data_IF_500183226174
#
_entry.id   IF_500183226174
#
_cell.length_a   1.000
_cell.length_b   1.000
_cell.length_c   1.000
_cell.angle_alpha   90.00
_cell.angle_beta   90.00
_cell.angle_gamma   90.00
#
_symmetry.space_group_name_H-M   'P 1'
#
loop_
_entity.id
_entity.type
_entity.pdbx_description
1 polymer ?
#
# COMPACT_ATOMS: atom_id res chain seq x y z
N UNK A 1 -16.93 -13.58 7.56
CA UNK A 1 -18.13 -12.40 7.84
C UNK A 1 -18.22 -11.51 7.09
N UNK A 2 -19.49 -10.62 7.08
CA UNK A 2 -20.22 -9.76 5.77
C UNK A 2 -19.22 -8.47 5.44
N UNK A 3 -18.62 -7.92 6.43
CA UNK A 3 -17.99 -7.14 6.88
C UNK A 3 -16.83 -7.03 5.60
N UNK A 4 -16.23 -7.95 5.77
CA UNK A 4 -15.01 -8.40 4.63
C UNK A 4 -15.18 -8.56 3.15
N UNK A 5 -16.29 -9.24 2.71
CA UNK A 5 -16.43 -8.98 1.92
C UNK A 5 -17.08 -7.65 1.19
N UNK A 6 -17.60 -7.19 2.18
CA UNK A 6 -17.63 -5.61 2.14
C UNK A 6 -16.55 -4.60 1.55
N UNK A 7 -15.34 -4.88 2.04
CA UNK A 7 -14.16 -4.46 2.46
C UNK A 7 -13.22 -4.45 0.85
N UNK A 8 -13.82 -6.16 0.77
CA UNK A 8 -12.88 -6.98 -0.66
C UNK A 8 -13.82 -5.86 -1.84
N UNK A 9 -14.99 -5.77 -1.75
CA UNK A 9 -15.53 -5.33 -2.80
C UNK A 9 -15.62 -3.63 -3.57
N UNK A 10 -15.08 -3.02 -2.13
CA UNK A 10 -14.93 -1.55 -1.90
C UNK A 10 -13.47 -1.08 -2.35
N UNK A 11 -12.76 -1.44 -2.16
CA UNK A 11 -11.01 -1.38 -2.16
C UNK A 11 -10.86 -1.10 -3.87
N UNK A 12 -12.20 -1.88 -4.46
CA UNK A 12 -11.84 -1.50 -5.88
C UNK A 12 -12.65 -0.18 -6.25
N UNK A 13 -13.11 0.37 -5.51
CA UNK A 13 -13.90 1.73 -5.58
C UNK A 13 -13.25 3.10 -6.85
N UNK A 14 -14.17 3.33 -7.75
CA UNK A 14 -13.77 4.14 -8.69
C UNK A 14 -12.71 3.18 -10.02
N UNK A 15 -12.43 1.62 -9.38
CA UNK A 15 -11.57 1.04 -10.81
C UNK A 15 -12.37 0.15 -11.43
N UNK A 16 -13.14 -0.98 -10.73
CA UNK A 16 -13.79 -2.03 -11.02
C UNK A 16 -14.94 -2.27 -9.87
N UNK A 17 -15.60 -1.15 -9.35
CA UNK A 17 -16.74 -1.42 -8.18
C UNK A 17 -17.29 0.43 -7.84
N UNK A 18 -17.98 0.27 -7.95
CA UNK A 18 -18.90 1.52 -7.42
C UNK A 18 -19.33 1.62 -5.91
N UNK A 19 -18.84 0.78 -5.42
CA UNK A 19 -19.26 0.35 -3.89
C UNK A 19 -17.88 1.37 -3.07
N UNK A 20 -18.11 2.79 -2.34
CA UNK A 20 -17.28 3.58 -1.50
C UNK A 20 -17.03 2.68 -0.18
N UNK A 21 -15.55 3.27 0.01
CA UNK A 21 -15.08 2.84 1.30
C UNK A 21 -15.92 3.70 2.45
N UNK A 22 -16.46 3.17 3.29
CA UNK A 22 -17.31 3.79 4.41
C UNK A 22 -17.06 3.88 5.75
N UNK A 23 -16.20 2.33 6.45
CA UNK A 23 -15.74 2.02 7.60
C UNK A 23 -14.47 2.13 7.76
N UNK A 24 -13.90 2.30 8.79
CA UNK A 24 -12.44 2.48 8.93
C UNK A 24 -11.69 0.82 7.92
N UNK A 25 -12.33 -0.01 7.91
CA UNK A 25 -11.59 -1.35 7.53
C UNK A 25 -11.36 -0.94 6.10
N UNK A 26 -12.35 -0.64 5.01
CA UNK A 26 -12.81 -0.32 4.06
C UNK A 26 -11.86 0.77 3.47
N UNK A 27 -11.17 1.99 3.94
CA UNK A 27 -10.40 2.83 4.28
C UNK A 27 -9.36 2.44 3.95
N UNK A 28 -9.20 1.85 5.14
CA UNK A 28 -7.48 1.50 5.15
C UNK A 28 -7.00 0.66 3.71
N UNK A 29 -8.13 -0.38 3.67
CA UNK A 29 -7.84 -1.08 2.76
C UNK A 29 -7.99 -0.87 1.23
N UNK A 30 -8.89 0.16 0.91
CA UNK A 30 -8.38 0.74 -0.45
C UNK A 30 -6.96 1.50 -0.63
N UNK A 31 -6.90 2.67 0.98
CA UNK A 31 -5.37 3.04 0.63
C UNK A 31 -4.00 2.32 0.66
N UNK A 32 -4.23 0.79 1.16
CA UNK A 32 -2.78 0.66 1.38
C UNK A 32 -2.48 -1.04 -0.24
N UNK A 33 -4.19 -1.31 -0.40
CA UNK A 33 -3.48 -1.86 -1.09
C UNK A 33 -3.02 -2.11 -2.64
N UNK A 34 -3.21 -0.38 -3.22
CA UNK A 34 -2.17 0.12 -3.86
C UNK A 34 -0.80 0.40 -3.81
N UNK A 35 -0.88 1.03 -2.07
CA UNK A 35 0.56 1.18 -1.76
C UNK A 35 1.70 -0.08 -1.53
N UNK A 36 0.99 -1.08 -1.23
CA UNK A 36 2.11 -2.22 -1.35
C UNK A 36 2.62 -2.33 -2.37
N UNK A 37 2.13 -2.17 -4.03
CA UNK A 37 3.09 -2.31 -4.97
C UNK A 37 3.63 -1.37 -5.36
N UNK A 38 4.11 0.10 -4.48
CA UNK A 38 5.05 0.94 -4.51
C UNK A 38 6.17 0.70 -3.40
N UNK A 39 5.55 -0.26 -2.33
CA UNK A 39 6.67 -1.00 -1.48
C UNK A 39 7.58 -2.20 -1.61
N UNK A 40 6.56 -3.10 -2.39
CA UNK A 40 7.43 -4.23 -3.01
C UNK A 40 8.20 -3.98 -3.81
N UNK A 41 7.93 -3.26 -4.61
CA UNK A 41 8.78 -2.73 -5.95
C UNK A 41 9.95 -2.16 -5.82
N UNK A 42 10.00 -1.48 -4.21
CA UNK A 42 11.13 -0.33 -3.46
C UNK A 42 12.10 -1.92 -2.79
N UNK A 43 11.55 -2.68 -2.64
CA UNK A 43 12.09 -3.69 -2.27
C UNK A 43 13.24 -4.76 -3.31
N UNK A 44 11.84 -5.02 -3.97
CA UNK A 44 12.66 -5.55 -5.01
C UNK A 44 14.09 -5.36 -5.71
N UNK A 45 14.12 -3.73 -5.92
CA UNK A 45 15.31 -3.07 -6.65
C UNK A 45 16.09 -3.01 -5.95
N UNK A 46 16.28 -3.86 -5.03
CA UNK A 46 17.26 -3.89 -3.73
C UNK A 46 18.14 -4.82 -4.21
N UNK A 47 19.64 -4.81 -3.76
CA UNK A 47 20.19 -6.20 -3.90
C UNK A 47 19.81 -7.92 -2.89
N UNK A 48 18.84 -7.11 -1.92
CA UNK A 48 18.72 -7.61 -0.50
C UNK A 48 17.30 -8.67 -0.82
N UNK A 49 16.60 -7.69 -1.80
CA UNK A 49 15.40 -8.20 -2.37
C UNK A 49 14.68 -8.23 -1.35
N UNK A 50 14.71 -7.42 0.13
CA UNK A 50 14.15 -7.56 0.95
C UNK A 50 13.36 -6.21 1.44
N UNK A 51 12.10 -6.15 2.13
CA UNK A 51 11.40 -5.20 2.86
C UNK A 51 12.06 -5.18 3.86
N UNK A 52 12.51 -5.96 4.83
CA UNK A 52 13.57 -5.74 5.90
C UNK A 52 14.55 -4.69 5.86
N UNK A 53 14.78 -4.45 4.69
CA UNK A 53 16.16 -3.14 4.58
C UNK A 53 15.82 -1.76 3.89
N UNK A 54 14.01 -1.82 3.50
CA UNK A 54 13.34 -0.65 3.35
C UNK A 54 13.04 0.23 4.43
N UNK A 55 13.29 1.58 3.73
CA UNK A 55 13.12 2.34 5.24
C UNK A 55 12.30 3.59 4.53
N UNK A 56 11.07 4.01 5.19
CA UNK A 56 10.20 5.21 4.84
C UNK A 56 10.75 5.62 4.25
N UNK A 57 11.96 6.93 4.24
CA UNK A 57 12.47 7.70 3.48
C UNK A 57 12.83 6.95 1.79
N UNK A 58 12.92 5.55 1.67
CA UNK A 58 13.30 5.13 0.62
C UNK A 58 12.29 5.36 -0.31
N UNK A 59 11.16 4.56 0.55
CA UNK A 59 9.41 4.28 -0.33
C UNK A 59 9.22 5.69 -0.48
N UNK A 60 9.42 6.90 0.20
CA UNK A 60 8.74 8.47 -0.08
C UNK A 60 9.46 8.96 -0.89
N UNK A 61 10.87 9.07 -1.54
CA UNK A 61 11.70 9.10 -2.45
C UNK A 61 10.85 8.01 -3.92
N UNK A 62 10.65 7.02 -3.77
CA UNK A 62 10.02 6.59 -4.86
C UNK A 62 8.69 7.06 -5.16
N UNK A 63 7.87 7.26 -3.93
CA UNK A 63 6.34 7.79 -4.66
C UNK A 63 6.33 9.15 -5.09
N UNK A 64 7.70 10.01 -5.31
CA UNK A 64 7.81 11.32 -6.32
C UNK A 64 8.58 10.70 -7.37
N UNK A 65 9.12 9.80 -7.73
CA UNK A 65 9.17 9.52 -9.02
C UNK A 65 7.99 8.54 -9.44
N UNK A 66 7.65 9.26 -10.47
CA UNK A 66 5.99 8.48 -10.72
C UNK A 66 6.17 7.70 -12.08
N UNK A 67 7.60 7.29 -12.40
CA UNK A 67 7.90 6.62 -13.60
C UNK A 67 8.34 5.39 -12.83
N UNK A 68 8.79 5.41 -11.17
CA UNK A 68 9.00 3.91 -10.64
C UNK A 68 7.75 3.49 -10.11
N UNK A 69 7.34 2.39 -10.36
CA UNK A 69 6.15 1.80 -10.16
C UNK A 69 5.23 2.30 -10.89
N UNK A 70 5.13 2.52 -12.18
CA UNK A 70 4.20 2.63 -13.18
C UNK A 70 3.01 2.37 -13.29
N UNK A 71 2.74 1.05 -12.54
CA UNK A 71 1.71 0.48 -12.61
C UNK A 71 1.08 0.97 -11.38
N UNK A 72 1.65 1.56 -10.40
CA UNK A 72 0.53 2.13 -8.86
C UNK A 72 0.07 3.40 -9.34
N UNK A 73 -1.28 3.44 -9.17
CA UNK A 73 -2.07 4.71 -9.13
C UNK A 73 -1.78 5.31 -7.82
N UNK A 74 -0.62 6.35 -7.43
CA UNK A 74 -0.56 7.48 -6.94
C UNK A 74 -1.98 8.07 -6.35
N UNK A 75 -3.08 8.62 -7.30
CA UNK A 75 -3.99 9.15 -6.94
C UNK A 75 -4.70 8.48 -6.09
N UNK A 76 -5.41 7.21 -6.22
CA UNK A 76 -5.82 6.35 -4.89
C UNK A 76 -5.09 6.08 -3.97
N UNK A 77 -3.73 6.27 -3.61
CA UNK A 77 -3.12 6.36 -2.44
C UNK A 77 -3.50 7.36 -2.01
N UNK A 78 -3.21 8.50 -2.09
CA UNK A 78 -3.76 10.08 -1.93
C UNK A 78 -5.30 9.95 -1.07
N UNK A 79 -5.79 9.52 -2.22
CA UNK A 79 -7.40 9.37 -1.42
C UNK A 79 -7.91 9.02 -0.75
N UNK A 80 -7.10 7.34 -0.47
CA UNK A 80 -7.51 6.52 0.76
C UNK A 80 -6.79 7.46 1.63
N UNK A 81 -5.55 7.83 2.16
CA UNK A 81 -5.12 8.14 2.88
C UNK A 81 -5.90 9.64 3.20
N UNK A 82 -6.23 10.32 2.73
CA UNK A 82 -7.35 11.43 3.19
C UNK A 82 -8.57 10.87 4.00
N UNK A 83 -9.04 9.67 3.12
CA UNK A 83 -10.20 9.42 3.57
C UNK A 83 -9.90 8.56 5.22
N UNK A 84 -9.00 8.45 5.47
CA UNK A 84 -8.51 7.81 6.89
C UNK A 84 -7.95 8.75 7.77
N UNK A 85 -7.68 9.79 7.29
CA UNK A 85 -7.21 11.18 7.83
C UNK A 85 -5.75 11.33 8.15
N UNK A 86 -4.97 10.31 7.23
CA UNK A 86 -3.55 10.41 7.06
C UNK A 86 -2.87 10.89 6.41
N UNK A 87 -1.35 11.71 6.82
CA UNK A 87 -0.39 11.98 5.82
C UNK A 87 0.20 10.62 5.09
N UNK A 88 0.36 10.72 4.01
CA UNK A 88 1.18 9.37 2.70
C UNK A 88 2.25 9.09 3.95
N UNK A 89 2.92 9.85 4.58
CA UNK A 89 4.19 9.42 5.15
C UNK A 89 3.89 8.46 6.29
N UNK A 90 3.04 8.47 6.68
CA UNK A 90 2.37 7.75 8.36
C UNK A 90 1.73 6.32 7.69
N UNK A 91 1.00 6.81 6.97
CA UNK A 91 0.24 5.62 6.15
C UNK A 91 1.20 4.51 4.74
N UNK A 92 2.61 5.06 4.46
CA UNK A 92 3.88 4.22 4.12
C UNK A 92 4.38 3.74 5.08
N UNK A 93 4.48 4.37 6.41
CA UNK A 93 5.47 3.59 7.52
C UNK A 93 4.57 2.67 8.12
N UNK A 94 3.00 2.61 8.22
CA UNK A 94 2.19 2.09 9.16
C UNK A 94 2.39 0.45 7.84
N UNK A 95 1.87 0.13 6.36
CA UNK A 95 1.81 -0.62 5.18
C UNK A 95 3.44 -0.65 5.51
N UNK A 96 4.48 -0.33 5.36
CA UNK A 96 6.17 -0.72 5.52
C UNK A 96 5.79 -1.62 6.47
N UNK A 97 5.75 -1.24 7.97
CA UNK A 97 6.00 -2.29 9.20
C UNK A 97 5.34 -3.54 8.98
N UNK A 98 3.78 -3.28 8.59
CA UNK A 98 2.58 -4.46 8.36
C UNK A 98 3.70 -5.75 7.73
N UNK A 99 4.24 -4.75 6.33
CA UNK A 99 4.49 -6.33 5.52
C UNK A 99 5.89 -6.78 5.55
N UNK A 100 6.52 -5.98 6.91
CA UNK A 100 7.59 -6.39 7.55
C UNK A 100 7.28 -7.24 8.25
N UNK A 101 6.28 -7.42 9.35
CA UNK A 101 6.08 -8.16 10.22
C UNK A 101 5.55 -9.86 9.19
N UNK A 102 4.98 -9.82 8.41
CA UNK A 102 5.02 -10.93 7.55
C UNK A 102 6.00 -11.42 6.46
N UNK A 103 6.97 -10.40 6.24
CA UNK A 103 7.68 -10.51 5.03
C UNK A 103 8.52 -11.83 4.89
N UNK A 104 8.34 -13.16 5.57
CA UNK A 104 8.53 -14.53 4.87
C UNK A 104 7.26 -14.72 4.06
N UNK A 105 6.13 -14.65 4.41
CA UNK A 105 4.76 -15.00 3.76
C UNK A 105 4.66 -14.43 2.49
N UNK A 106 4.71 -13.21 2.62
CA UNK A 106 4.90 -12.67 1.13
C UNK A 106 5.85 -12.82 0.02
N UNK A 107 7.25 -12.92 0.70
CA UNK A 107 7.95 -13.66 -0.11
C UNK A 107 8.99 -12.51 -0.58
N UNK A 108 9.34 -11.60 1.19
CA UNK A 108 10.01 -10.47 1.02
C UNK A 108 10.64 -10.60 2.09
N UNK A 109 11.42 -11.85 2.54
CA UNK A 109 12.11 -11.52 3.47
C UNK A 109 13.44 -11.24 3.34
N UNK A 110 14.27 -11.66 1.88
CA UNK A 110 15.43 -11.82 0.89
C UNK A 110 15.66 -12.82 0.28
N UNK A 111 16.90 -12.82 -0.40
CA UNK A 111 17.33 -13.79 -1.43
C UNK A 111 18.47 -14.34 -0.51
#
# INVERSE_FOLDING_TARGET
PEEYIRAVVSHGWGLCSEVEPQTELEKVLYAIDELTGLVVTTALVRPSKSVMDVKVKSVKKKWKDKRFAAGVDRSIIEKGAQMVGMEITDIIADTLAGMQEVAEEIGLKGV
#
